data_IF_480233549327
#
_entry.id   IF_480233549327
#
_cell.length_a   1.000
_cell.length_b   1.000
_cell.length_c   1.000
_cell.angle_alpha   90.00
_cell.angle_beta   90.00
_cell.angle_gamma   90.00
#
_symmetry.space_group_name_H-M   'P 1'
#
loop_
_entity.id
_entity.type
_entity.pdbx_description
1 polymer ?
#
# COMPACT_ATOMS: atom_id res chain seq x y z
N UNK A 1 -15.91 -4.34 6.10
CA UNK A 1 -14.24 -3.96 6.12
C UNK A 1 -13.83 -2.97 6.98
N UNK A 2 -12.51 -3.41 7.37
CA UNK A 2 -12.14 -2.39 8.85
C UNK A 2 -10.41 -2.06 8.12
N UNK A 3 -10.68 -0.38 7.90
CA UNK A 3 -8.93 -0.16 7.50
C UNK A 3 -8.11 0.23 9.38
N UNK A 4 -6.75 -0.66 8.93
CA UNK A 4 -6.14 -0.86 10.49
C UNK A 4 -4.67 -0.21 9.99
N UNK A 5 -4.24 1.26 10.42
CA UNK A 5 -2.62 1.81 10.21
C UNK A 5 -2.11 0.70 10.97
N UNK A 6 -1.01 0.48 10.56
CA UNK A 6 -0.06 -1.46 11.33
C UNK A 6 0.80 -0.32 12.38
N UNK A 7 1.07 0.92 12.54
CA UNK A 7 1.64 1.94 12.99
C UNK A 7 0.85 2.56 14.29
N UNK A 8 -0.64 2.75 14.31
CA UNK A 8 -1.07 3.61 15.02
C UNK A 8 -2.46 2.97 15.69
N UNK A 9 -1.85 3.01 16.66
CA UNK A 9 -3.03 1.49 17.28
C UNK A 9 -4.21 2.47 18.08
N UNK A 10 -4.09 3.49 17.98
CA UNK A 10 -5.13 4.10 18.62
C UNK A 10 -6.61 3.92 17.52
N UNK A 11 -5.65 4.46 15.87
CA UNK A 11 -6.56 4.52 15.35
C UNK A 11 -7.74 2.93 14.62
N UNK A 12 -6.58 1.79 15.43
CA UNK A 12 -7.14 0.32 14.96
C UNK A 12 -8.45 0.77 16.37
N UNK A 13 -8.09 0.81 17.27
CA UNK A 13 -9.03 0.77 18.25
C UNK A 13 -9.96 1.79 18.19
N UNK A 14 -10.15 2.50 17.86
CA UNK A 14 -11.63 3.22 17.36
C UNK A 14 -12.45 2.34 16.36
N UNK A 15 -11.69 2.29 15.30
CA UNK A 15 -12.12 0.88 14.19
C UNK A 15 -12.85 -0.14 15.00
N UNK A 16 -12.17 -0.65 15.95
CA UNK A 16 -12.79 -1.90 16.63
C UNK A 16 -13.68 -1.57 17.25
N UNK A 17 -13.38 -0.39 18.09
CA UNK A 17 -14.71 0.35 18.64
C UNK A 17 -15.93 0.28 17.62
N UNK A 18 -15.96 0.77 17.10
CA UNK A 18 -17.24 1.26 15.43
C UNK A 18 -17.75 -0.01 15.38
N UNK A 19 -16.79 -1.11 14.98
CA UNK A 19 -17.03 -1.81 14.43
C UNK A 19 -18.15 -3.29 15.40
N UNK A 20 -17.21 -3.24 16.26
CA UNK A 20 -17.74 -4.24 17.10
C UNK A 20 -18.23 -3.71 18.81
N UNK A 21 -18.73 -2.76 18.71
CA UNK A 21 -19.15 -1.54 19.87
C UNK A 21 -19.74 -2.15 20.85
N UNK A 22 -19.73 -3.57 21.55
CA UNK A 22 -20.29 -5.17 22.09
C UNK A 22 -18.99 -5.32 22.83
N UNK A 23 -17.77 -5.43 22.32
CA UNK A 23 -16.66 -5.87 23.25
C UNK A 23 -16.18 -4.87 24.66
N UNK A 24 -15.86 -5.38 25.49
CA UNK A 24 -15.18 -4.47 26.12
C UNK A 24 -14.22 -3.90 26.05
N UNK A 25 -14.07 -2.52 26.25
CA UNK A 25 -12.56 -1.38 25.91
C UNK A 25 -11.36 -2.44 25.90
N UNK A 26 -11.07 -2.89 26.83
CA UNK A 26 -9.78 -3.60 27.41
C UNK A 26 -9.73 -5.30 26.06
N UNK A 27 -10.90 -5.34 25.45
CA UNK A 27 -10.56 -6.44 24.24
C UNK A 27 -10.15 -5.89 23.31
N UNK A 28 -11.22 -4.90 23.08
CA UNK A 28 -11.49 -4.44 21.63
C UNK A 28 -9.56 -3.40 21.56
N UNK A 29 -8.77 -3.54 22.47
CA UNK A 29 -7.47 -3.46 22.58
C UNK A 29 -6.67 -4.37 22.62
N UNK A 30 -7.03 -5.41 22.72
CA UNK A 30 -6.39 -7.12 22.52
C UNK A 30 -6.06 -7.31 20.71
N UNK A 31 -7.79 -6.74 20.20
CA UNK A 31 -7.98 -7.34 19.02
C UNK A 31 -7.28 -6.27 17.88
N UNK A 32 -7.54 -5.03 18.35
CA UNK A 32 -6.47 -4.12 17.27
C UNK A 32 -5.22 -4.30 17.45
N UNK A 33 -4.42 -4.87 18.80
CA UNK A 33 -3.28 -4.59 18.39
C UNK A 33 -3.14 -6.37 17.90
N UNK A 34 -3.59 -7.32 17.63
CA UNK A 34 -3.69 -8.56 17.57
C UNK A 34 -3.67 -8.05 16.13
N UNK A 35 -4.49 -7.30 15.39
CA UNK A 35 -4.64 -6.93 14.50
C UNK A 35 -3.41 -6.52 13.43
N UNK A 36 -2.97 -5.98 14.49
CA UNK A 36 -1.63 -4.73 13.80
C UNK A 36 -0.08 -5.73 13.72
N UNK A 37 -0.43 -6.53 14.69
CA UNK A 37 0.51 -7.97 14.60
C UNK A 37 0.72 -8.93 13.25
N UNK A 38 -0.73 -9.20 13.41
CA UNK A 38 -1.38 -9.76 11.82
C UNK A 38 -0.26 -9.14 10.66
N UNK A 39 -0.85 -8.12 10.72
CA UNK A 39 -0.63 -7.26 9.61
C UNK A 39 1.16 -7.19 9.45
N UNK A 40 2.03 -6.82 10.27
CA UNK A 40 3.30 -6.77 10.89
C UNK A 40 4.12 -7.77 10.44
N UNK A 41 3.72 -8.55 10.63
CA UNK A 41 4.22 -10.21 10.52
C UNK A 41 3.95 -11.20 9.46
N UNK A 42 3.00 -10.13 8.58
CA UNK A 42 2.55 -11.02 7.56
C UNK A 42 3.91 -12.25 6.59
N UNK A 43 2.95 -13.50 6.23
CA UNK A 43 4.14 -14.13 5.53
C UNK A 43 3.99 -13.96 4.09
N UNK A 44 5.25 -14.24 4.07
CA UNK A 44 5.48 -13.90 2.42
C UNK A 44 4.94 -14.81 1.64
N UNK A 45 4.25 -14.73 0.82
CA UNK A 45 3.93 -15.92 -0.42
C UNK A 45 4.51 -15.93 -1.61
N UNK A 46 5.03 -16.72 -1.86
CA UNK A 46 6.23 -16.62 -3.23
C UNK A 46 5.92 -17.87 -3.98
N UNK A 47 5.90 -18.10 -5.02
CA UNK A 47 5.62 -19.37 -6.04
C UNK A 47 4.93 -20.90 -5.28
N UNK A 48 4.12 -20.12 -4.20
CA UNK A 48 3.00 -21.07 -3.89
C UNK A 48 3.53 -21.43 -2.24
N UNK A 49 4.69 -21.10 -2.43
CA UNK A 49 5.18 -21.78 -0.35
C UNK A 49 5.30 -20.39 -0.06
N UNK A 50 4.91 -20.56 1.24
CA UNK A 50 4.95 -19.53 2.66
C UNK A 50 6.34 -19.13 3.25
N UNK A 51 6.59 -18.23 3.34
CA UNK A 51 8.05 -17.81 4.25
C UNK A 51 7.50 -16.89 5.88
N UNK A 52 7.71 -17.19 6.56
CA UNK A 52 8.05 -17.09 7.54
C UNK A 52 9.17 -15.68 8.11
N UNK A 53 8.74 -14.33 7.97
CA UNK A 53 9.78 -13.17 8.97
C UNK A 53 9.89 -13.48 10.23
N UNK A 54 11.56 -13.75 10.81
CA UNK A 54 12.58 -13.37 9.81
C UNK A 54 13.61 -14.45 9.68
N UNK A 55 12.52 -16.16 10.03
CA UNK A 55 13.20 -17.15 9.90
C UNK A 55 13.89 -17.76 8.94
N UNK A 56 12.77 -17.27 7.48
CA UNK A 56 12.61 -17.91 6.11
C UNK A 56 13.57 -16.92 5.71
N UNK A 57 13.70 -15.94 6.06
CA UNK A 57 14.39 -15.08 5.11
C UNK A 57 15.82 -16.08 4.02
N UNK A 58 16.68 -16.30 4.58
CA UNK A 58 17.58 -17.17 3.47
C UNK A 58 16.71 -18.04 2.47
N UNK A 59 15.77 -18.62 2.77
CA UNK A 59 14.73 -19.49 1.87
C UNK A 59 14.25 -18.77 1.09
N UNK A 60 13.73 -17.44 1.41
CA UNK A 60 12.96 -16.40 0.10
C UNK A 60 13.88 -15.79 -0.46
N UNK A 61 14.52 -15.11 -0.35
CA UNK A 61 15.70 -14.55 -0.98
C UNK A 61 16.48 -15.76 -1.72
N UNK A 62 16.79 -16.69 -1.31
CA UNK A 62 17.32 -18.10 -2.66
C UNK A 62 16.36 -18.25 -3.80
N UNK A 63 15.15 -18.76 -3.11
CA UNK A 63 13.56 -19.14 -4.47
C UNK A 63 14.25 -18.12 -5.05
N UNK A 64 13.97 -16.40 -4.97
CA UNK A 64 14.13 -15.18 -5.64
C UNK A 64 15.01 -15.41 -6.59
N UNK A 65 16.43 -16.12 -6.83
CA UNK A 65 17.49 -16.15 -7.39
C UNK A 65 16.49 -16.04 -8.76
N UNK A 66 16.41 -16.95 -9.29
CA UNK A 66 15.61 -17.79 -10.26
C UNK A 66 15.09 -16.16 -11.26
N UNK A 67 14.15 -16.30 -10.52
CA UNK A 67 13.61 -15.00 -11.25
C UNK A 67 13.73 -13.78 -11.28
N UNK A 68 14.83 -13.21 -10.76
CA UNK A 68 15.66 -11.89 -10.29
C UNK A 68 16.78 -11.97 -11.66
N UNK A 69 17.27 -13.07 -12.07
CA UNK A 69 18.48 -13.73 -12.67
C UNK A 69 17.35 -13.11 -14.31
N UNK A 70 16.14 -14.42 -14.31
CA UNK A 70 15.54 -14.07 -15.65
C UNK A 70 15.38 -12.66 -16.07
N UNK A 71 14.33 -12.20 -15.17
CA UNK A 71 14.16 -10.72 -15.69
C UNK A 71 15.49 -9.84 -15.73
N UNK A 72 16.70 -10.15 -15.09
CA UNK A 72 18.26 -9.46 -15.49
C UNK A 72 18.72 -9.80 -16.67
N UNK A 73 18.49 -10.77 -16.91
CA UNK A 73 18.76 -11.50 -18.90
C UNK A 73 18.18 -10.23 -19.91
N UNK A 74 16.50 -10.81 -19.25
CA UNK A 74 15.64 -9.82 -20.12
C UNK A 74 15.67 -8.39 -20.10
N UNK A 75 16.28 -7.92 -19.28
CA UNK A 75 16.76 -6.48 -19.25
C UNK A 75 18.17 -6.48 -20.09
N UNK A 76 18.96 -6.94 -20.11
CA UNK A 76 20.53 -7.26 -20.82
C UNK A 76 20.09 -7.49 -22.38
N UNK A 77 19.34 -8.19 -22.66
CA UNK A 77 18.81 -8.39 -23.73
C UNK A 77 18.26 -7.36 -24.68
N UNK A 78 17.11 -6.53 -23.64
CA UNK A 78 16.40 -5.31 -24.42
C UNK A 78 17.10 -3.94 -24.27
N UNK A 79 17.89 -3.72 -23.87
CA UNK A 79 18.81 -2.40 -24.34
C UNK A 79 19.82 -2.63 -25.43
N UNK A 80 19.87 -2.06 -25.92
CA UNK A 80 21.02 -1.61 -27.26
C UNK A 80 22.57 -1.43 -26.61
N UNK A 81 23.37 -2.01 -27.10
CA UNK A 81 24.62 -2.10 -26.78
C UNK A 81 25.62 -1.07 -27.12
N UNK A 82 24.77 0.43 -27.85
CA UNK A 82 25.21 1.31 -27.97
C UNK A 82 24.96 2.87 -27.58
N UNK A 83 23.78 2.76 -27.05
CA UNK A 83 23.01 4.06 -26.65
C UNK A 83 23.75 4.31 -24.99
N UNK A 84 25.43 4.81 -25.64
CA UNK A 84 26.31 4.58 -23.79
C UNK A 84 25.43 6.58 -23.96
N UNK A 85 24.42 7.32 -24.32
CA UNK A 85 25.16 8.78 -24.10
C UNK A 85 23.38 9.62 -24.68
N UNK A 86 22.28 8.75 -23.80
CA UNK A 86 20.93 9.53 -23.49
C UNK A 86 20.48 8.59 -22.06
N UNK A 87 20.17 9.56 -21.37
CA UNK A 87 19.32 8.80 -20.14
C UNK A 87 17.96 9.16 -21.05
N UNK A 88 17.38 7.71 -20.81
CA UNK A 88 16.66 7.16 -20.82
C UNK A 88 16.54 6.53 -19.94
N UNK A 89 15.21 7.50 -19.23
CA UNK A 89 14.26 7.04 -18.27
C UNK A 89 14.12 5.53 -18.39
N UNK A 90 14.48 4.24 -18.48
CA UNK A 90 14.23 2.79 -18.84
C UNK A 90 13.23 2.53 -17.83
N UNK A 91 11.96 2.15 -17.86
CA UNK A 91 11.20 1.72 -16.98
C UNK A 91 11.44 0.81 -15.88
N UNK A 92 11.36 0.99 -14.42
CA UNK A 92 11.94 -0.18 -13.60
C UNK A 92 10.99 -1.36 -13.33
N UNK A 93 11.35 -2.51 -13.30
CA UNK A 93 11.31 -4.05 -13.73
C UNK A 93 10.40 -4.28 -12.22
N UNK A 94 9.37 -4.26 -11.78
CA UNK A 94 9.21 -5.00 -10.31
C UNK A 94 8.28 -6.29 -10.30
N UNK A 95 9.69 -6.81 -9.23
CA UNK A 95 9.60 -8.01 -9.07
C UNK A 95 8.72 -8.71 -7.58
N UNK A 96 7.48 -9.32 -7.33
CA UNK A 96 6.61 -9.12 -6.53
C UNK A 96 6.42 -9.68 -5.68
N UNK A 97 6.32 -9.87 -4.29
CA UNK A 97 6.07 -10.84 -3.39
C UNK A 97 4.43 -10.55 -2.83
N UNK A 98 4.03 -11.86 -2.97
CA UNK A 98 2.83 -11.92 -1.90
C UNK A 98 2.47 -11.78 -0.51
N UNK A 99 1.85 -11.11 0.23
CA UNK A 99 1.47 -10.92 1.85
C UNK A 99 0.25 -11.36 2.03
N UNK A 100 0.59 -12.41 2.81
CA UNK A 100 -0.65 -12.82 3.51
C UNK A 100 -0.69 -12.61 5.41
N UNK A 101 -1.99 -12.22 5.50
CA UNK A 101 -1.91 -11.68 6.76
C UNK A 101 -1.37 -12.80 8.19
N UNK A 102 -0.80 -12.62 8.82
CA UNK A 102 -0.22 -13.96 10.27
C UNK A 102 -1.31 -14.21 11.00
N UNK A 103 -2.12 -15.11 11.00
CA UNK A 103 -3.27 -15.51 12.11
C UNK A 103 -2.31 -15.55 13.30
N UNK A 104 -1.71 -16.24 13.23
CA UNK A 104 -0.96 -17.14 14.13
C UNK A 104 0.08 -15.72 15.10
N UNK A 105 0.60 -14.92 14.26
CA UNK A 105 1.04 -13.96 15.19
C UNK A 105 -0.17 -13.03 16.11
N UNK A 106 -1.47 -12.40 15.13
CA UNK A 106 -2.19 -12.42 16.67
C UNK A 106 -2.69 -13.33 17.44
N UNK A 107 -3.05 -14.62 17.66
CA UNK A 107 -3.30 -15.57 17.97
C UNK A 107 -2.46 -15.92 19.31
N UNK A 108 -1.07 -15.80 19.41
CA UNK A 108 -0.11 -15.56 20.11
C UNK A 108 -0.62 -14.38 21.24
N UNK A 109 -0.77 -13.15 20.77
CA UNK A 109 -1.13 -12.06 21.60
C UNK A 109 -2.34 -12.08 22.69
N UNK A 110 -3.41 -12.82 21.87
CA UNK A 110 -4.77 -13.54 22.83
C UNK A 110 -4.45 -14.77 23.68
N UNK A 111 -3.25 -15.28 23.42
CA UNK A 111 -2.75 -16.62 24.56
C UNK A 111 -4.09 -17.78 24.45
N UNK A 112 -4.91 -17.89 25.41
CA UNK A 112 -5.70 -18.76 26.07
C UNK A 112 -7.33 -18.08 25.94
N UNK A 113 -7.48 -16.78 25.45
CA UNK A 113 -8.73 -16.18 24.89
C UNK A 113 -9.06 -16.77 23.55
N UNK A 114 -9.69 -17.87 23.32
CA UNK A 114 -10.52 -18.60 22.10
C UNK A 114 -11.39 -17.50 21.77
N UNK A 115 -12.47 -17.03 22.47
CA UNK A 115 -13.13 -16.07 22.14
C UNK A 115 -13.13 -15.04 21.47
N UNK A 116 -12.12 -14.32 22.20
CA UNK A 116 -11.39 -13.07 20.84
C UNK A 116 -10.57 -13.76 19.57
N UNK A 117 -9.56 -15.05 19.71
CA UNK A 117 -9.66 -15.40 17.87
C UNK A 117 -10.49 -15.93 17.62
N UNK A 118 -11.79 -16.07 17.44
CA UNK A 118 -12.51 -16.06 16.48
C UNK A 118 -12.81 -14.89 16.57
N UNK A 119 -13.31 -13.85 17.12
CA UNK A 119 -13.56 -12.56 16.51
C UNK A 119 -12.78 -12.35 15.59
N UNK A 120 -11.13 -12.49 15.92
CA UNK A 120 -9.80 -11.91 14.93
C UNK A 120 -10.20 -12.85 14.13
N UNK A 121 -10.18 -14.07 14.00
CA UNK A 121 -10.43 -15.03 12.29
C UNK A 121 -11.81 -13.91 11.73
N UNK A 122 -13.02 -14.01 12.39
CA UNK A 122 -14.14 -13.54 11.44
C UNK A 122 -14.11 -11.87 10.82
N UNK A 123 -12.74 -11.21 11.54
CA UNK A 123 -12.85 -10.11 10.83
C UNK A 123 -11.65 -10.36 10.08
N UNK A 124 -11.00 -11.09 10.08
CA UNK A 124 -9.57 -10.99 9.01
C UNK A 124 -10.67 -11.85 7.37
N UNK A 125 -11.58 -13.23 7.70
CA UNK A 125 -12.43 -13.41 6.76
C UNK A 125 -13.44 -12.31 6.31
N UNK A 126 -13.44 -11.43 6.79
CA UNK A 126 -14.52 -10.16 6.55
C UNK A 126 -13.88 -9.14 5.79
N UNK A 127 -12.48 -9.34 5.44
CA UNK A 127 -11.25 -8.83 4.90
C UNK A 127 -10.96 -7.35 5.76
N UNK A 128 -9.91 -6.88 5.99
CA UNK A 128 -9.01 -5.98 6.33
C UNK A 128 -8.46 -5.44 5.33
N UNK A 129 -8.61 -4.25 5.31
CA UNK A 129 -7.45 -2.99 4.82
C UNK A 129 -6.34 -2.95 5.83
N UNK A 130 -4.67 -3.09 5.44
CA UNK A 130 -4.06 -2.68 6.07
C UNK A 130 -3.25 -1.39 5.75
N UNK A 131 -3.36 -0.64 6.15
CA UNK A 131 -2.62 0.55 5.80
C UNK A 131 -0.94 1.15 6.86
N UNK A 132 0.28 0.81 5.46
CA UNK A 132 1.44 0.59 6.47
C UNK A 132 2.34 1.36 5.43
N UNK A 133 3.29 1.66 5.62
CA UNK A 133 4.74 2.08 4.91
C UNK A 133 5.31 0.97 4.97
N UNK A 134 6.39 0.95 3.92
CA UNK A 134 7.13 -0.27 3.19
C UNK A 134 7.82 -0.64 4.45
N UNK A 135 8.29 0.44 5.17
CA UNK A 135 9.29 0.02 6.46
C UNK A 135 8.57 -0.51 7.57
N UNK A 136 7.32 -0.70 7.42
CA UNK A 136 6.25 -1.08 9.08
C UNK A 136 6.07 -2.39 8.95
N UNK A 137 6.73 -3.53 7.42
CA UNK A 137 6.36 -4.97 7.06
C UNK A 137 8.02 -5.10 6.78
N UNK A 138 8.47 -6.39 7.87
CA UNK A 138 9.55 -6.69 7.74
C UNK A 138 10.34 -7.25 6.18
N UNK A 139 9.25 -7.89 5.43
CA UNK A 139 9.29 -8.45 4.43
C UNK A 139 10.07 -7.55 3.59
N UNK A 140 9.27 -6.40 3.32
CA UNK A 140 10.04 -5.38 2.61
C UNK A 140 10.62 -4.30 2.57
N UNK A 141 11.09 -4.40 4.29
CA UNK A 141 12.48 -4.07 4.87
C UNK A 141 13.89 -4.79 4.25
N UNK A 142 13.71 -5.84 4.54
CA UNK A 142 14.58 -7.10 4.32
C UNK A 142 15.33 -6.76 2.85
N UNK A 143 14.33 -7.17 2.00
CA UNK A 143 14.58 -6.92 0.61
C UNK A 143 14.68 -6.10 -0.17
N UNK A 144 14.23 -4.48 0.27
CA UNK A 144 15.07 -3.55 0.15
C UNK A 144 16.64 -3.63 0.20
N UNK A 145 16.78 -4.00 1.53
CA UNK A 145 18.30 -4.04 1.90
C UNK A 145 19.45 -5.65 1.80
N UNK A 146 18.69 -6.01 1.24
CA UNK A 146 19.29 -7.47 0.69
C UNK A 146 20.65 -6.98 -0.23
N UNK A 147 21.41 -7.71 -0.14
CA UNK A 147 22.53 -7.53 -1.33
C UNK A 147 22.56 -8.61 -2.59
N UNK A 148 21.26 -8.38 -3.64
CA UNK A 148 20.86 -9.55 -4.18
C UNK A 148 22.23 -9.44 -4.99
N UNK A 149 23.23 -8.53 -5.43
CA UNK A 149 24.90 -8.92 -5.98
C UNK A 149 25.30 -10.29 -5.83
N UNK A 150 25.37 -10.46 -4.32
CA UNK A 150 25.91 -11.49 -3.40
C UNK A 150 24.99 -12.52 -3.68
N UNK A 151 23.64 -12.01 -3.75
CA UNK A 151 22.77 -13.40 -3.55
C UNK A 151 22.56 -14.22 -4.57
N UNK A 152 22.13 -13.39 -5.53
CA UNK A 152 22.69 -13.82 -7.39
C UNK A 152 23.67 -14.22 -7.55
N UNK A 153 25.01 -14.49 -7.03
CA UNK A 153 26.21 -14.90 -7.39
C UNK A 153 26.87 -13.42 -8.68
N UNK A 154 26.43 -12.69 -9.27
CA UNK A 154 25.99 -11.86 -10.43
C UNK A 154 25.83 -9.95 -10.45
N UNK A 155 25.88 -9.62 -11.48
CA UNK A 155 25.19 -8.29 -11.25
C UNK A 155 24.06 -7.78 -11.85
N UNK A 156 23.41 -7.94 -10.74
CA UNK A 156 21.75 -7.16 -10.90
C UNK A 156 21.54 -6.12 -10.84
N UNK A 157 21.05 -5.81 -12.31
CA UNK A 157 20.35 -4.29 -13.18
C UNK A 157 19.62 -3.58 -11.49
N UNK A 158 19.85 -2.09 -11.60
CA UNK A 158 19.79 -1.46 -10.74
C UNK A 158 17.76 -1.07 -10.70
N UNK A 159 17.43 -1.46 -11.93
CA UNK A 159 16.17 -1.01 -12.44
C UNK A 159 15.53 -2.07 -12.20
N UNK A 160 15.81 -3.48 -11.18
CA UNK A 160 14.98 -4.58 -10.95
C UNK A 160 14.75 -3.70 -9.30
N UNK A 161 13.26 -3.84 -9.06
CA UNK A 161 12.95 -3.57 -7.39
C UNK A 161 11.82 -4.47 -7.25
N UNK A 162 12.03 -5.03 -5.80
CA UNK A 162 11.53 -5.74 -5.41
C UNK A 162 10.61 -5.15 -4.89
N UNK A 163 8.87 -5.80 -4.27
CA UNK A 163 7.92 -5.18 -3.66
C UNK A 163 7.35 -5.90 -3.05
N UNK A 164 7.09 -6.03 -1.79
CA UNK A 164 6.25 -7.03 -0.83
C UNK A 164 4.84 -6.06 -0.82
N UNK A 165 3.88 -6.95 -1.27
CA UNK A 165 2.04 -6.19 -0.92
C UNK A 165 1.51 -7.61 -0.44
N UNK A 166 0.25 -6.83 -0.11
CA UNK A 166 -0.84 -7.72 0.31
C UNK A 166 -1.27 -8.52 -0.87
N UNK A 167 -1.59 -9.67 -0.63
CA UNK A 167 -2.43 -10.58 -1.91
C UNK A 167 -3.62 -11.52 -0.86
N UNK A 168 -4.69 -11.63 -1.43
CA UNK A 168 -5.65 -12.85 -0.75
C UNK A 168 -6.70 -12.54 0.82
N UNK A 169 -7.58 -12.01 0.35
CA UNK A 169 -8.83 -11.66 1.65
C UNK A 169 -8.12 -10.47 2.58
N UNK A 170 -6.80 -10.07 2.29
CA UNK A 170 -6.22 -8.41 3.10
C UNK A 170 -6.21 -7.68 2.08
N UNK A 171 -5.91 -6.17 2.01
CA UNK A 171 -5.94 -5.19 0.65
C UNK A 171 -4.63 -4.48 1.55
N UNK A 172 -3.77 -3.94 1.18
CA UNK A 172 -2.69 -3.49 1.29
C UNK A 172 -2.90 -1.99 0.76
N UNK A 173 -3.00 -1.10 1.76
CA UNK A 173 -2.52 0.68 1.29
C UNK A 173 -0.95 1.12 1.77
N UNK A 174 -0.31 1.25 0.48
CA UNK A 174 0.67 2.01 1.25
C UNK A 174 0.59 3.40 1.34
N UNK A 175 0.54 3.71 2.84
CA UNK A 175 0.97 5.29 2.90
C UNK A 175 2.26 6.01 2.26
N UNK A 176 2.04 6.88 1.32
CA UNK A 176 2.88 7.65 0.80
C UNK A 176 3.53 7.47 -0.75
N UNK A 177 2.63 6.32 -1.65
CA UNK A 177 2.57 6.57 -2.92
C UNK A 177 1.40 6.81 -2.99
N UNK A 178 0.74 8.23 -2.90
CA UNK A 178 -0.30 8.70 -3.57
C UNK A 178 0.38 9.06 -5.01
N UNK A 179 -0.04 9.47 -5.84
CA UNK A 179 -0.19 8.80 -7.37
C UNK A 179 1.12 10.71 -7.32
N UNK A 180 2.10 10.62 -7.82
CA UNK A 180 2.15 11.99 -8.04
C UNK A 180 1.81 12.59 -8.87
N UNK A 181 0.58 13.34 -8.83
CA UNK A 181 0.36 14.02 -10.02
C UNK A 181 1.16 14.54 -10.95
N UNK A 182 1.52 14.16 -11.62
CA UNK A 182 2.72 15.30 -12.41
C UNK A 182 1.97 16.22 -12.96
N UNK A 183 2.11 17.07 -12.03
CA UNK A 183 1.84 18.41 -12.31
C UNK A 183 2.33 18.89 -13.80
N UNK A 184 1.57 18.56 -15.06
CA UNK A 184 1.97 18.96 -16.34
C UNK A 184 1.61 20.81 -15.97
N UNK A 185 2.50 21.32 -15.81
CA UNK A 185 2.74 22.68 -16.11
C UNK A 185 2.12 23.16 -17.56
N UNK A 186 0.52 23.52 -17.34
CA UNK A 186 -0.34 23.86 -18.30
C UNK A 186 0.60 25.15 -18.41
N UNK A 187 1.12 25.36 -19.63
CA UNK A 187 1.45 26.39 -20.23
C UNK A 187 0.19 27.55 -20.66
N UNK A 188 0.00 28.48 -19.89
CA UNK A 188 -0.69 29.38 -20.34
C UNK A 188 -0.80 30.13 -21.85
N UNK A 189 -1.63 29.49 -22.70
CA UNK A 189 -1.96 30.41 -24.02
C UNK A 189 -2.94 31.71 -23.51
N UNK A 190 -2.64 32.76 -23.71
CA UNK A 190 -3.87 33.79 -23.86
C UNK A 190 -4.80 33.92 -24.65
N UNK A 191 -5.76 34.28 -24.03
CA UNK A 191 -7.46 33.95 -23.95
C UNK A 191 -7.25 35.58 -25.43
N UNK A 192 -7.90 34.87 -26.53
CA UNK A 192 -8.14 35.78 -27.35
C UNK A 192 -9.39 35.96 -27.41
N UNK A 193 -10.48 36.56 -27.18
CA UNK A 193 -12.06 37.69 -27.18
C UNK A 193 -12.38 37.60 -28.20
N UNK A 194 -13.14 36.51 -28.69
CA UNK A 194 -13.84 36.49 -30.17
C UNK A 194 -15.31 37.08 -29.64
N UNK A 195 -16.11 38.03 -29.53
CA UNK A 195 -17.56 38.46 -29.46
C UNK A 195 -18.32 37.66 -30.63
N UNK A 196 -19.58 37.59 -30.48
CA UNK A 196 -20.42 38.73 -30.47
C UNK A 196 -21.57 38.25 -29.98
N UNK A 197 -22.54 39.14 -29.88
CA UNK A 197 -23.67 39.53 -29.80
C UNK A 197 -25.01 39.07 -28.91
N UNK A 198 -25.34 40.63 -28.01
CA UNK A 198 -26.98 40.62 -27.98
C UNK A 198 -28.02 40.19 -27.28
N UNK A 199 -28.15 40.23 -26.13
CA UNK A 199 -29.72 39.62 -25.78
C UNK A 199 -29.98 41.01 -25.14
N UNK A 200 -31.15 41.79 -25.05
CA UNK A 200 -31.30 42.77 -24.07
C UNK A 200 -32.78 41.55 -23.35
N UNK A 201 -32.67 41.95 -21.94
CA UNK A 201 -34.06 42.43 -21.02
C UNK A 201 -34.26 43.03 -20.04
N UNK A 202 -35.13 43.74 -19.18
CA UNK A 202 -35.74 44.47 -19.09
C UNK A 202 -35.40 43.85 -17.04
N UNK A 203 -34.97 44.67 -15.92
CA UNK A 203 -35.57 44.85 -14.91
C UNK A 203 -35.39 46.17 -13.93
N UNK A 204 -36.45 47.16 -14.16
CA UNK A 204 -36.89 47.49 -12.41
C UNK A 204 -37.96 48.24 -12.82
N UNK A 205 -39.15 47.97 -12.22
CA UNK A 205 -40.27 48.50 -12.03
C UNK A 205 -40.58 47.82 -10.48
N UNK A 206 -41.09 48.87 -9.66
CA UNK A 206 -41.76 48.84 -8.03
C UNK A 206 -41.04 47.89 -6.84
N UNK A 207 -40.77 48.89 -6.14
CA UNK A 207 -42.07 49.52 -5.65
C UNK A 207 -41.36 50.59 -4.21
N UNK A 208 -41.78 51.72 -4.29
CA UNK A 208 -41.16 52.46 -3.16
C UNK A 208 -42.45 52.44 -1.61
N UNK A 209 -41.95 52.07 -0.50
CA UNK A 209 -42.62 51.83 1.01
C UNK A 209 -42.71 53.45 1.62
N UNK A 210 -43.97 54.03 1.83
CA UNK A 210 -43.66 55.06 2.77
C UNK A 210 -43.03 54.91 3.91
N UNK A 211 -42.77 56.16 4.70
CA UNK A 211 -42.61 55.68 6.52
C UNK A 211 -43.26 57.49 6.52
N UNK A 212 -44.38 56.99 7.43
CA UNK A 212 -44.91 58.39 7.97
C UNK A 212 -44.42 58.73 9.37
N UNK A 213 -44.24 60.08 9.37
CA UNK A 213 -44.78 60.75 10.79
C UNK A 213 -45.55 62.13 10.80
#
# INVERSE_FOLDING_TARGET
MITIQLTKLESALDQIKKTHSKLAPADAALIATALSLTGRHAIALYEGEQYVWPDDYERLTRAMVSQINMVNEAIEHSTPKRAAKSTVEEEPVTVTVGLMPNLTAGENLLESRDDLKAVLSDILQEGVEFSYSPTDIGWQWALDRANWNTISNGEVSRRIKIKASFTEGAVGIEMGVGPKKRTTRASAKPIEIDEPVDAPDFSDVAEVAEVGD
#
